data_IF_168887685123
#
_entry.id   IF_168887685123
#
_cell.length_a   1.000
_cell.length_b   1.000
_cell.length_c   1.000
_cell.angle_alpha   90.00
_cell.angle_beta   90.00
_cell.angle_gamma   90.00
#
_symmetry.space_group_name_H-M   'P 1'
#
loop_
_entity.id
_entity.type
_entity.pdbx_description
1 polymer ?
#
# COMPACT_ATOMS: atom_id res chain seq x y z
N UNK A 1 -9.88 -27.08 -2.94
CA UNK A 1 -8.63 -26.86 -3.62
C UNK A 1 -8.92 -25.08 -3.78
N UNK A 2 -7.84 -24.20 -2.99
CA UNK A 2 -8.14 -23.01 -2.76
C UNK A 2 -7.25 -23.02 -4.48
N UNK A 3 -7.51 -22.17 -5.08
CA UNK A 3 -7.02 -21.39 -6.50
C UNK A 3 -6.41 -20.42 -6.53
N UNK A 4 -5.20 -20.06 -6.00
CA UNK A 4 -4.46 -18.63 -5.76
C UNK A 4 -4.46 -18.37 -7.05
N UNK A 5 -4.75 -17.25 -7.68
CA UNK A 5 -5.00 -16.51 -8.24
C UNK A 5 -3.73 -15.28 -8.20
N UNK A 6 -2.49 -15.16 -8.47
CA UNK A 6 -1.88 -14.14 -8.61
C UNK A 6 -2.22 -12.75 -9.73
N UNK A 7 -2.42 -11.06 -8.85
CA UNK A 7 -2.96 -10.67 -9.83
C UNK A 7 -1.63 -9.56 -10.23
N UNK A 8 -1.31 -9.36 -11.71
CA UNK A 8 -0.19 -8.49 -11.91
C UNK A 8 -1.00 -7.39 -12.24
N UNK A 9 -0.95 -6.03 -11.81
CA UNK A 9 -1.33 -4.88 -12.22
C UNK A 9 -0.69 -4.91 -13.72
N UNK A 10 -1.78 -4.58 -14.81
CA UNK A 10 -1.16 -4.36 -16.01
C UNK A 10 -1.38 -2.85 -15.90
N UNK A 11 -0.63 -1.87 -16.36
CA UNK A 11 -0.54 -0.81 -16.56
C UNK A 11 -1.18 -0.99 -18.19
N UNK A 12 -2.12 0.05 -17.91
CA UNK A 12 -3.02 0.12 -19.37
C UNK A 12 -2.00 0.94 -20.29
N UNK A 13 -1.49 0.47 -21.33
CA UNK A 13 -0.78 1.24 -22.38
C UNK A 13 -1.95 0.91 -23.55
N UNK A 14 -2.21 2.37 -23.99
CA UNK A 14 -2.85 2.44 -25.27
C UNK A 14 -2.00 1.83 -27.04
N UNK A 15 -2.33 1.42 -26.93
CA UNK A 15 -1.80 0.51 -28.42
C UNK A 15 -2.85 0.84 -29.33
N UNK A 16 -3.24 1.84 -30.61
CA UNK A 16 -3.95 2.07 -31.68
C UNK A 16 -3.50 1.01 -32.16
N UNK A 17 -4.02 -0.06 -33.14
CA UNK A 17 -4.29 -0.48 -34.14
C UNK A 17 -5.49 -0.67 -35.16
N UNK A 18 -5.22 -0.68 -36.50
CA UNK A 18 -6.09 0.18 -37.17
C UNK A 18 -7.52 -1.49 -37.41
N UNK A 19 -8.54 -0.98 -36.94
CA UNK A 19 -10.02 -1.82 -37.60
C UNK A 19 -9.35 -3.16 -38.39
N UNK A 20 -9.78 -3.70 -38.31
CA UNK A 20 -10.84 -5.08 -39.22
C UNK A 20 -12.19 -5.50 -38.47
N UNK A 21 -13.00 -4.71 -39.72
CA UNK A 21 -14.34 -4.99 -39.46
C UNK A 21 -14.43 -6.78 -39.77
N UNK A 22 -15.18 -6.65 -38.48
CA UNK A 22 -16.04 -8.03 -38.63
C UNK A 22 -16.95 -7.49 -37.66
N UNK A 23 -18.55 -7.28 -38.58
CA UNK A 23 -19.69 -6.95 -38.45
C UNK A 23 -20.40 -8.43 -37.83
N UNK A 24 -19.84 -8.62 -36.78
CA UNK A 24 -20.88 -9.48 -35.26
C UNK A 24 -21.35 -7.92 -34.58
N UNK A 25 -22.28 -7.90 -35.10
CA UNK A 25 -23.09 -7.42 -34.06
C UNK A 25 -24.08 -7.82 -32.88
N UNK A 26 -23.68 -8.59 -32.55
CA UNK A 26 -24.26 -9.12 -30.97
C UNK A 26 -24.23 -8.81 -29.70
N UNK A 27 -24.93 -7.31 -30.06
CA UNK A 27 -24.97 -6.58 -28.50
C UNK A 27 -25.67 -7.63 -27.42
N UNK A 28 -25.03 -8.44 -27.22
CA UNK A 28 -25.33 -9.28 -26.00
C UNK A 28 -25.91 -8.58 -24.79
N UNK A 29 -27.43 -8.37 -24.54
CA UNK A 29 -28.59 -7.45 -23.98
C UNK A 29 -27.79 -7.93 -22.79
N UNK A 30 -27.93 -6.81 -21.97
CA UNK A 30 -27.62 -6.76 -21.01
C UNK A 30 -28.54 -7.07 -20.18
N UNK A 31 -28.55 -7.45 -18.40
CA UNK A 31 -29.40 -8.23 -17.60
C UNK A 31 -29.75 -6.90 -17.31
N UNK A 32 -31.32 -7.34 -17.44
CA UNK A 32 -32.02 -6.44 -16.92
C UNK A 32 -32.75 -6.68 -15.37
N UNK A 33 -32.40 -7.68 -14.82
CA UNK A 33 -32.57 -8.42 -13.52
C UNK A 33 -31.44 -9.28 -13.46
N UNK A 34 -31.49 -9.62 -11.82
CA UNK A 34 -30.74 -10.67 -11.38
C UNK A 34 -31.25 -12.14 -11.50
N UNK A 35 -32.25 -12.26 -11.78
CA UNK A 35 -32.75 -13.56 -12.96
C UNK A 35 -32.24 -13.83 -14.08
N UNK A 36 -31.71 -13.10 -14.97
CA UNK A 36 -31.42 -13.51 -16.33
C UNK A 36 -29.76 -13.87 -16.04
N UNK A 37 -29.52 -14.08 -14.79
CA UNK A 37 -27.90 -13.47 -14.25
C UNK A 37 -27.85 -15.24 -13.68
N UNK A 38 -26.56 -16.23 -14.45
CA UNK A 38 -26.13 -17.60 -14.31
C UNK A 38 -25.03 -17.60 -14.19
N UNK A 39 -23.94 -16.72 -13.86
CA UNK A 39 -22.92 -16.61 -13.16
C UNK A 39 -22.92 -15.70 -11.50
N UNK A 40 -21.98 -16.70 -10.72
CA UNK A 40 -21.80 -15.94 -9.43
C UNK A 40 -20.93 -14.14 -9.68
N UNK A 41 -21.34 -13.26 -8.92
CA UNK A 41 -20.41 -12.11 -8.84
C UNK A 41 -19.98 -11.63 -7.45
N UNK A 42 -18.21 -11.56 -8.30
CA UNK A 42 -17.24 -11.05 -7.11
C UNK A 42 -17.51 -9.84 -6.53
N UNK A 43 -17.43 -9.15 -5.57
CA UNK A 43 -17.17 -8.04 -4.77
C UNK A 43 -16.08 -7.91 -4.18
N UNK A 44 -15.54 -6.48 -4.20
CA UNK A 44 -14.02 -6.27 -3.52
C UNK A 44 -13.63 -4.98 -3.54
N UNK A 45 -13.10 -4.66 -2.64
CA UNK A 45 -12.29 -3.36 -2.47
C UNK A 45 -11.85 -3.26 -3.58
N UNK A 46 -11.09 -1.81 -4.09
CA UNK A 46 -10.27 -2.00 -5.42
C UNK A 46 -8.70 -2.34 -5.30
N UNK A 47 -8.58 -2.02 -3.77
CA UNK A 47 -7.05 -2.52 -3.19
C UNK A 47 -7.31 -2.82 -1.59
N UNK A 48 -6.53 -3.57 -1.43
CA UNK A 48 -6.44 -4.10 0.47
C UNK A 48 -5.61 -2.69 1.38
N UNK A 49 -5.19 -1.86 0.57
CA UNK A 49 -5.13 -0.58 1.63
C UNK A 49 -4.63 0.83 0.89
N UNK A 50 -5.14 1.96 1.52
CA UNK A 50 -4.91 3.13 1.08
C UNK A 50 -4.64 4.39 1.71
N UNK A 51 -3.80 5.25 1.79
CA UNK A 51 -3.97 6.19 2.46
C UNK A 51 -4.80 7.28 2.13
N UNK A 52 -4.92 8.30 2.96
CA UNK A 52 -5.70 9.72 3.13
C UNK A 52 -4.97 10.42 4.27
N UNK A 53 -4.93 11.67 3.37
CA UNK A 53 -4.61 13.00 3.86
C UNK A 53 -5.79 14.63 3.79
N UNK A 54 -7.01 14.08 3.27
CA UNK A 54 -7.52 14.99 3.61
C UNK A 54 -9.03 14.28 3.05
N UNK A 55 -9.16 13.68 1.67
CA UNK A 55 -10.90 13.11 1.33
C UNK A 55 -10.10 11.83 0.78
N UNK A 56 -10.49 10.53 0.99
CA UNK A 56 -10.72 9.39 -0.09
C UNK A 56 -12.20 8.81 -0.54
N UNK A 57 -11.99 8.32 -1.69
CA UNK A 57 -13.02 7.83 -2.31
C UNK A 57 -13.04 6.18 -2.20
N UNK A 58 -13.21 5.16 -1.61
CA UNK A 58 -13.17 4.45 -1.16
C UNK A 58 -14.14 3.50 -2.10
N UNK A 59 -13.95 2.40 -2.53
CA UNK A 59 -14.34 2.12 -3.88
C UNK A 59 -14.83 0.47 -3.88
N UNK A 60 -15.94 -0.02 -4.26
CA UNK A 60 -16.50 -1.51 -4.51
C UNK A 60 -16.53 -1.97 -6.28
N UNK A 61 -15.52 -2.83 -6.36
CA UNK A 61 -15.74 -3.01 -7.90
C UNK A 61 -16.19 -5.09 -7.91
N UNK A 62 -17.25 -4.75 -8.75
CA UNK A 62 -18.27 -5.94 -9.40
C UNK A 62 -17.64 -6.68 -10.35
N UNK A 63 -17.43 -7.77 -10.53
CA UNK A 63 -16.59 -8.80 -11.86
C UNK A 63 -17.55 -9.79 -12.14
N UNK A 64 -17.52 -10.36 -13.19
CA UNK A 64 -18.67 -11.91 -13.21
C UNK A 64 -17.49 -13.20 -12.74
N UNK A 65 -17.59 -14.01 -12.32
CA UNK A 65 -16.95 -15.33 -11.81
C UNK A 65 -16.17 -16.26 -13.32
N UNK A 66 -17.70 -16.29 -14.41
CA UNK A 66 -17.18 -16.73 -15.40
C UNK A 66 -16.39 -16.23 -16.13
N UNK A 67 -16.52 -14.94 -16.59
CA UNK A 67 -16.61 -13.56 -17.70
C UNK A 67 -15.16 -13.30 -17.09
N UNK A 68 -14.76 -13.08 -16.12
CA UNK A 68 -13.34 -12.66 -15.48
C UNK A 68 -13.67 -11.31 -16.22
N UNK A 69 -14.77 -10.39 -16.22
CA UNK A 69 -15.10 -8.77 -16.66
C UNK A 69 -15.69 -8.69 -15.65
N UNK A 70 -15.70 -7.06 -16.30
CA UNK A 70 -16.74 -5.99 -15.17
C UNK A 70 -18.43 -6.51 -15.47
N UNK A 71 -18.49 -6.54 -14.24
CA UNK A 71 -20.37 -7.01 -14.05
C UNK A 71 -21.00 -5.58 -13.73
N UNK A 72 -22.24 -5.27 -15.22
CA UNK A 72 -22.40 -4.18 -14.31
C UNK A 72 -24.26 -4.32 -13.99
N UNK A 73 -24.07 -3.49 -12.69
CA UNK A 73 -25.64 -4.08 -12.24
C UNK A 73 -26.84 -3.70 -12.87
N UNK A 74 -27.72 -4.71 -12.58
CA UNK A 74 -29.24 -4.40 -13.66
C UNK A 74 -30.03 -3.27 -11.84
N UNK A 75 -29.99 -3.67 -11.07
CA UNK A 75 -30.56 -2.73 -10.45
C UNK A 75 -29.31 -1.87 -9.47
N UNK A 76 -29.81 -1.36 -8.37
CA UNK A 76 -28.99 -0.33 -7.14
C UNK A 76 -28.86 -1.35 -6.57
N UNK A 77 -27.44 -1.60 -5.55
CA UNK A 77 -26.61 -2.65 -4.91
C UNK A 77 -26.31 -1.99 -4.06
N UNK A 78 -26.95 -2.23 -2.60
CA UNK A 78 -26.59 -2.08 -1.15
C UNK A 78 -25.32 -3.16 -1.07
N UNK A 79 -24.09 -3.04 -0.58
CA UNK A 79 -22.98 -3.62 -0.02
C UNK A 79 -22.90 -3.21 1.26
N UNK A 80 -22.90 -3.73 2.47
CA UNK A 80 -22.48 -3.59 3.49
C UNK A 80 -21.12 -3.17 3.90
N UNK A 81 -20.89 -2.42 4.52
CA UNK A 81 -19.86 -2.98 5.50
C UNK A 81 -19.68 -2.24 6.73
N UNK A 82 -18.41 -2.96 7.61
CA UNK A 82 -18.46 -2.47 8.80
C UNK A 82 -17.24 -1.75 9.33
N UNK A 83 -17.07 -1.05 10.26
CA UNK A 83 -15.26 -0.22 10.81
C UNK A 83 -15.34 -1.56 11.83
N UNK A 84 -13.74 -2.25 11.51
CA UNK A 84 -13.42 -3.41 12.27
C UNK A 84 -12.91 -2.75 13.63
N UNK A 85 -13.41 -2.93 14.81
CA UNK A 85 -12.70 -2.64 16.59
C UNK A 85 -10.91 -2.29 16.66
N UNK A 86 -10.73 -3.14 15.75
CA UNK A 86 -8.77 -2.78 15.10
C UNK A 86 -8.37 -1.57 14.85
N UNK A 87 -9.75 -0.53 14.36
CA UNK A 87 -9.07 0.77 13.64
C UNK A 87 -8.71 1.58 14.83
N UNK A 88 -7.91 2.05 15.14
CA UNK A 88 -7.21 3.39 15.76
C UNK A 88 -7.84 4.76 15.80
N UNK A 89 -8.56 4.68 14.46
CA UNK A 89 -9.63 5.80 13.73
C UNK A 89 -10.82 6.03 14.69
N UNK A 90 -10.94 6.93 14.86
CA UNK A 90 -12.92 7.42 15.55
C UNK A 90 -13.80 8.29 14.71
N UNK A 91 -14.86 7.53 14.31
CA UNK A 91 -15.56 8.39 13.48
C UNK A 91 -16.17 9.03 14.28
N UNK A 92 -16.72 10.54 13.57
CA UNK A 92 -16.88 11.39 13.57
C UNK A 92 -15.70 12.68 14.75
N UNK A 93 -14.46 12.00 14.65
CA UNK A 93 -13.64 12.80 15.35
C UNK A 93 -12.41 12.77 14.51
N UNK A 94 -11.73 11.67 14.06
CA UNK A 94 -10.45 11.74 13.48
C UNK A 94 -10.95 11.47 11.92
N UNK A 95 -12.54 11.21 11.52
CA UNK A 95 -12.88 11.04 10.30
C UNK A 95 -14.11 11.13 10.36
N UNK A 96 -15.08 11.85 9.11
CA UNK A 96 -16.28 11.50 8.59
C UNK A 96 -16.32 10.38 7.73
N UNK A 97 -17.53 10.22 7.00
CA UNK A 97 -18.22 9.07 5.85
C UNK A 97 -19.28 10.13 5.88
N UNK A 98 -19.14 10.16 3.92
CA UNK A 98 -20.22 11.06 3.50
C UNK A 98 -21.59 10.06 3.36
N UNK A 99 -22.86 10.84 4.01
CA UNK A 99 -23.89 10.31 4.08
C UNK A 99 -24.58 9.07 5.35
N UNK A 100 -23.32 9.53 6.47
CA UNK A 100 -23.24 8.86 7.84
C UNK A 100 -23.65 10.68 8.66
N UNK A 101 -24.39 9.90 9.63
CA UNK A 101 -25.01 11.36 10.55
C UNK A 101 -24.79 10.02 11.64
N UNK A 102 -23.57 10.43 12.77
CA UNK A 102 -23.58 9.39 14.17
C UNK A 102 -25.26 9.67 14.88
N UNK A 103 -25.84 9.13 14.87
CA UNK A 103 -26.98 8.54 15.86
C UNK A 103 -26.45 8.47 17.30
N UNK A 104 -26.42 9.47 18.12
CA UNK A 104 -26.27 9.49 19.47
C UNK A 104 -27.63 8.28 20.13
N UNK A 105 -27.17 6.88 20.14
CA UNK A 105 -27.31 6.05 20.64
C UNK A 105 -27.47 6.55 21.92
N UNK A 106 -29.16 6.88 22.66
CA UNK A 106 -30.11 6.93 23.92
C UNK A 106 -30.44 6.09 24.71
N UNK A 107 -30.16 5.04 24.32
CA UNK A 107 -31.14 3.63 24.37
C UNK A 107 -30.03 2.66 25.61
N UNK A 108 -30.55 2.78 26.41
CA UNK A 108 -29.90 1.80 27.70
C UNK A 108 -29.64 0.46 27.75
N UNK A 109 -30.94 0.12 26.51
CA UNK A 109 -31.38 -1.36 27.10
C UNK A 109 -32.23 -1.94 25.63
N UNK A 110 -31.05 -1.85 24.11
CA UNK A 110 -31.72 -2.43 23.37
C UNK A 110 -30.13 -2.92 22.49
N UNK A 111 -30.02 -4.21 22.03
CA UNK A 111 -28.67 -4.80 21.08
C UNK A 111 -28.45 -3.49 20.69
N UNK A 112 -27.21 -3.29 20.46
CA UNK A 112 -26.67 -1.66 19.79
C UNK A 112 -27.29 -1.76 18.53
N UNK A 113 -28.02 -0.60 17.72
CA UNK A 113 -28.18 -0.45 16.26
C UNK A 113 -27.08 -0.24 15.96
N UNK A 114 -26.57 -1.74 15.43
CA UNK A 114 -25.10 -1.90 14.48
C UNK A 114 -25.64 -0.63 13.36
N UNK A 115 -25.38 0.29 13.18
CA UNK A 115 -25.15 1.53 12.09
C UNK A 115 -24.89 0.45 10.80
N UNK A 116 -25.64 0.07 10.00
CA UNK A 116 -25.17 -0.24 8.68
C UNK A 116 -24.54 0.58 7.51
N UNK A 117 -23.78 0.57 7.05
CA UNK A 117 -22.80 1.68 6.50
C UNK A 117 -22.69 0.89 5.04
N UNK A 118 -23.44 1.27 3.73
CA UNK A 118 -23.25 0.96 2.39
C UNK A 118 -22.45 1.43 1.31
N UNK A 119 -22.11 0.39 0.76
CA UNK A 119 -21.28 1.36 -0.92
C UNK A 119 -22.37 1.40 -2.06
N UNK A 120 -23.10 1.99 -2.32
CA UNK A 120 -24.37 1.87 -3.30
C UNK A 120 -23.31 1.19 -5.16
N UNK A 121 -23.41 0.48 -5.42
CA UNK A 121 -23.41 0.55 -6.89
C UNK A 121 -24.74 0.77 -7.25
N UNK A 122 -24.80 1.61 -8.41
CA UNK A 122 -26.02 1.89 -8.50
C UNK A 122 -25.96 1.19 -10.32
N UNK A 123 -27.33 1.19 -10.52
CA UNK A 123 -28.02 0.29 -11.70
C UNK A 123 -27.64 1.18 -12.77
N UNK A 124 -26.69 0.34 -13.59
CA UNK A 124 -25.44 0.54 -14.86
C UNK A 124 -24.34 0.68 -14.47
N UNK A 125 -23.77 0.44 -13.30
CA UNK A 125 -22.49 0.78 -13.32
C UNK A 125 -21.94 -0.60 -12.37
N UNK A 126 -20.72 -0.94 -12.90
CA UNK A 126 -19.52 -1.95 -12.41
C UNK A 126 -19.09 -1.46 -10.92
N UNK A 127 -19.31 -0.10 -10.37
CA UNK A 127 -18.53 0.31 -9.39
C UNK A 127 -19.41 1.18 -8.32
N UNK A 128 -19.21 0.95 -7.35
CA UNK A 128 -19.99 1.98 -6.24
C UNK A 128 -18.77 2.20 -5.29
N UNK A 129 -19.34 4.08 -4.97
CA UNK A 129 -18.54 4.93 -4.12
C UNK A 129 -18.34 5.24 -2.71
N UNK A 130 -18.11 5.45 -1.84
CA UNK A 130 -17.96 6.31 -0.56
C UNK A 130 -16.89 7.17 -0.12
N UNK A 131 -17.42 8.27 -0.42
CA UNK A 131 -16.23 8.84 0.36
C UNK A 131 -15.92 9.29 2.01
N UNK A 132 -14.66 9.47 2.15
CA UNK A 132 -14.07 9.43 3.47
C UNK A 132 -13.48 11.02 3.75
N UNK A 133 -13.70 11.68 4.68
CA UNK A 133 -13.12 13.15 5.03
C UNK A 133 -12.04 13.31 5.93
N UNK A 134 -10.85 12.50 5.98
CA UNK A 134 -10.26 13.43 7.47
C UNK A 134 -10.46 14.69 8.45
N UNK A 135 -10.65 14.26 9.59
CA UNK A 135 -10.71 15.35 10.49
C UNK A 135 -9.66 16.47 10.68
N UNK A 136 -9.94 17.09 11.48
CA UNK A 136 -8.99 18.50 10.96
C UNK A 136 -7.68 17.96 12.11
N UNK A 137 -7.74 17.92 13.37
CA UNK A 137 -6.71 17.96 14.61
C UNK A 137 -5.67 16.31 14.52
N UNK A 138 -5.65 15.61 12.92
CA UNK A 138 -4.77 14.48 13.20
C UNK A 138 -3.38 14.42 12.99
N UNK A 139 -2.59 14.68 14.47
CA UNK A 139 -1.02 14.88 15.18
C UNK A 139 -0.62 13.21 14.85
N UNK A 140 -1.16 12.40 14.65
CA UNK A 140 -0.36 10.89 14.50
C UNK A 140 -1.08 10.25 13.16
N UNK A 141 -0.41 8.69 12.65
CA UNK A 141 -1.04 8.39 11.45
C UNK A 141 -2.15 8.09 12.38
N UNK A 142 -3.07 7.31 11.98
CA UNK A 142 -4.47 6.28 12.51
C UNK A 142 -4.83 5.86 10.68
N UNK A 143 -5.48 4.51 11.94
CA UNK A 143 -6.10 3.70 10.91
C UNK A 143 -7.36 3.03 11.07
N UNK A 144 -8.28 3.21 9.84
CA UNK A 144 -9.34 2.68 9.59
C UNK A 144 -9.40 1.17 8.68
N UNK A 145 -9.80 0.44 9.63
CA UNK A 145 -10.23 -1.10 8.93
C UNK A 145 -11.93 -1.01 8.60
N UNK A 146 -11.64 -1.23 7.05
CA UNK A 146 -13.09 -1.60 6.67
C UNK A 146 -12.85 -3.37 6.34
N UNK A 147 -14.09 -3.92 6.66
CA UNK A 147 -14.49 -5.57 5.88
C UNK A 147 -16.01 -5.12 5.14
N UNK A 148 -16.06 -5.75 3.92
CA UNK A 148 -16.80 -6.12 3.45
C UNK A 148 -17.89 -7.35 3.97
N UNK A 149 -19.41 -6.90 3.92
CA UNK A 149 -20.59 -8.07 4.32
C UNK A 149 -21.11 -8.20 2.98
N UNK A 150 -22.13 -9.46 3.20
CA UNK A 150 -23.26 -9.90 2.30
C UNK A 150 -24.32 -8.62 1.61
N UNK A 151 -24.29 -8.52 0.34
CA UNK A 151 -25.14 -7.72 0.09
C UNK A 151 -26.52 -7.94 0.40
N UNK A 152 -27.42 -6.94 0.89
CA UNK A 152 -28.75 -6.90 1.52
C UNK A 152 -29.71 -8.04 0.49
N UNK A 153 -29.72 -8.03 -0.93
CA UNK A 153 -30.13 -8.33 -1.45
C UNK A 153 -29.43 -9.32 -2.75
N UNK A 154 -30.16 -10.55 -3.26
CA UNK A 154 -29.54 -11.65 -3.83
C UNK A 154 -28.38 -12.08 -3.21
N UNK A 155 -28.00 -12.37 -2.76
CA UNK A 155 -26.68 -12.33 -1.25
C UNK A 155 -25.71 -13.81 -2.32
N UNK A 156 -27.07 -14.62 -2.29
CA UNK A 156 -26.21 -15.82 -3.03
C UNK A 156 -25.81 -16.12 -4.15
N UNK A 157 -25.76 -15.12 -4.89
CA UNK A 157 -25.50 -14.55 -6.25
C UNK A 157 -24.12 -14.07 -6.29
N UNK A 158 -23.57 -13.32 -5.29
CA UNK A 158 -22.27 -13.23 -4.72
C UNK A 158 -21.09 -13.43 -3.88
N UNK A 159 -19.97 -13.62 -4.13
CA UNK A 159 -19.02 -13.87 -2.99
C UNK A 159 -18.11 -12.77 -3.03
N UNK A 160 -17.17 -12.71 -2.20
CA UNK A 160 -16.18 -11.76 -1.64
C UNK A 160 -14.84 -12.09 -2.71
N UNK A 161 -14.13 -11.48 -3.42
CA UNK A 161 -13.06 -11.29 -3.93
C UNK A 161 -11.43 -11.20 -2.64
N UNK A 162 -10.90 -11.31 -3.51
CA UNK A 162 -9.37 -10.63 -2.29
C UNK A 162 -9.04 -9.53 -1.70
N UNK A 163 -10.23 -8.32 -1.67
CA UNK A 163 -9.98 -7.60 -0.79
C UNK A 163 -11.12 -7.66 -0.38
N UNK A 164 -11.51 -8.58 0.53
CA UNK A 164 -12.70 -8.49 1.69
C UNK A 164 -12.82 -6.91 2.37
N UNK A 165 -11.67 -6.97 3.06
CA UNK A 165 -10.80 -5.95 3.82
C UNK A 165 -10.02 -4.73 3.24
N UNK A 166 -10.17 -4.00 3.62
CA UNK A 166 -9.47 -2.27 3.46
C UNK A 166 -8.97 -1.71 4.55
N UNK A 167 -7.62 -1.53 4.86
CA UNK A 167 -6.56 -0.71 5.57
C UNK A 167 -6.83 0.68 4.64
N UNK A 168 -7.40 1.66 5.13
CA UNK A 168 -7.29 3.07 4.71
C UNK A 168 -6.23 4.09 6.23
N UNK A 169 -5.21 4.38 6.03
CA UNK A 169 -4.18 5.18 6.57
C UNK A 169 -4.57 6.93 6.81
N UNK A 170 -4.88 7.23 7.61
CA UNK A 170 -5.24 8.73 7.59
C UNK A 170 -3.71 9.77 7.83
N UNK A 171 -2.81 10.11 7.14
CA UNK A 171 -1.62 10.51 6.90
C UNK A 171 -1.50 12.06 6.94
N UNK A 172 -2.38 12.64 7.51
CA UNK A 172 -2.31 14.14 8.04
C UNK A 172 -0.71 14.38 8.41
N UNK A 173 0.09 13.86 9.29
CA UNK A 173 0.91 14.01 10.20
C UNK A 173 2.26 13.85 9.72
N UNK A 174 2.78 15.02 9.00
CA UNK A 174 3.79 15.24 8.45
C UNK A 174 4.88 14.39 7.53
N UNK A 175 3.60 13.40 7.30
CA UNK A 175 3.82 11.69 6.60
C UNK A 175 2.78 11.23 5.39
N UNK A 176 2.48 12.73 4.44
CA UNK A 176 2.27 12.64 3.10
C UNK A 176 3.64 12.86 2.36
N UNK A 177 3.57 11.39 1.27
CA UNK A 177 4.83 11.49 -0.07
C UNK A 177 4.66 13.21 -0.26
N UNK A 178 3.84 13.61 0.13
CA UNK A 178 4.24 15.72 -0.05
C UNK A 178 5.10 15.89 0.46
N UNK A 179 5.54 15.62 1.55
CA UNK A 179 6.39 16.05 2.63
C UNK A 179 7.68 15.83 2.68
N UNK A 180 7.89 14.62 1.26
CA UNK A 180 9.49 13.88 1.00
C UNK A 180 9.69 14.95 -0.47
N UNK A 181 8.85 16.11 -0.60
CA UNK A 181 9.33 16.70 -2.08
C UNK A 181 10.89 17.18 -2.29
N UNK A 182 11.18 17.44 -3.21
CA UNK A 182 12.74 17.99 -2.95
C UNK A 182 13.95 16.89 -3.21
N UNK A 183 15.11 17.54 -2.85
CA UNK A 183 16.59 16.86 -3.21
C UNK A 183 17.56 16.64 -1.84
N UNK A 184 17.59 15.46 -1.93
CA UNK A 184 17.85 14.70 -0.72
C UNK A 184 19.41 13.95 -0.88
N UNK A 185 20.42 14.61 -0.02
CA UNK A 185 21.56 14.15 -0.49
C UNK A 185 21.95 12.49 0.58
N UNK A 186 22.16 11.76 0.29
CA UNK A 186 22.87 10.13 1.26
C UNK A 186 24.07 10.69 2.07
N UNK A 187 23.79 10.37 3.40
CA UNK A 187 24.64 10.51 4.41
C UNK A 187 25.59 8.97 5.40
N UNK A 188 24.95 8.58 5.38
CA UNK A 188 25.09 7.16 6.34
C UNK A 188 23.88 6.28 6.75
N UNK A 189 24.58 5.08 6.95
CA UNK A 189 24.02 4.42 7.50
C UNK A 189 23.67 4.48 9.00
N UNK A 190 21.95 4.31 9.55
CA UNK A 190 21.96 4.28 10.91
C UNK A 190 21.35 3.22 11.59
N UNK A 191 21.36 2.11 11.18
CA UNK A 191 20.89 0.74 12.17
C UNK A 191 21.74 0.07 12.34
N UNK A 192 23.16 0.22 11.89
CA UNK A 192 23.75 -0.94 11.88
C UNK A 192 24.30 -1.25 13.85
N UNK A 193 23.78 -0.61 14.63
CA UNK A 193 24.11 -1.69 15.64
C UNK A 193 22.74 -2.38 16.09
N UNK A 194 21.90 -2.58 15.19
CA UNK A 194 21.36 -3.75 15.41
C UNK A 194 21.70 -4.78 15.14
N UNK A 195 22.49 -5.01 14.10
CA UNK A 195 22.84 -6.26 13.83
C UNK A 195 24.35 -6.90 14.66
N UNK A 196 24.78 -5.46 15.27
CA UNK A 196 25.64 -6.10 16.40
C UNK A 196 25.21 -6.58 17.49
N UNK A 197 23.84 -6.24 17.54
CA UNK A 197 22.86 -6.33 19.03
C UNK A 197 22.19 -7.84 18.66
N UNK A 198 21.88 -8.26 17.75
CA UNK A 198 21.48 -9.46 17.21
C UNK A 198 22.87 -10.40 16.71
N UNK A 199 24.11 -10.17 17.23
CA UNK A 199 25.01 -11.05 16.96
C UNK A 199 25.81 -11.50 15.37
N UNK A 200 24.83 -10.48 14.67
CA UNK A 200 25.24 -11.03 12.80
C UNK A 200 26.83 -11.08 12.57
N UNK A 201 27.67 -12.15 12.04
CA UNK A 201 28.74 -12.16 11.64
C UNK A 201 29.25 -10.47 11.45
N UNK A 202 30.09 -10.49 11.84
CA UNK A 202 30.82 -8.83 10.83
C UNK A 202 31.50 -9.29 9.28
N UNK A 203 31.84 -10.23 8.90
CA UNK A 203 32.18 -10.39 7.83
C UNK A 203 30.93 -10.25 7.00
N UNK A 204 29.93 -10.91 7.55
CA UNK A 204 28.66 -10.73 6.31
C UNK A 204 28.15 -9.43 6.04
N UNK A 205 28.27 -8.08 6.60
CA UNK A 205 28.17 -7.10 6.50
C UNK A 205 29.72 -5.71 6.06
N UNK A 206 30.26 -6.73 6.25
CA UNK A 206 31.50 -6.11 5.61
C UNK A 206 31.18 -4.90 4.12
N UNK A 207 31.06 -5.36 3.40
CA UNK A 207 30.73 -5.17 1.93
C UNK A 207 29.34 -4.38 2.00
N UNK A 208 28.77 -3.53 3.08
CA UNK A 208 27.29 -2.94 3.21
C UNK A 208 27.75 -1.47 1.95
N UNK A 209 26.85 -0.88 1.50
CA UNK A 209 26.48 -0.24 0.46
C UNK A 209 26.51 1.03 0.81
N UNK A 210 27.89 1.47 1.38
CA UNK A 210 27.84 2.69 2.10
C UNK A 210 29.37 4.07 1.40
N UNK A 211 29.46 3.62 0.00
CA UNK A 211 29.97 4.42 -0.53
C UNK A 211 28.92 5.49 -1.08
N UNK A 212 29.22 7.00 -0.50
CA UNK A 212 28.40 8.13 -0.66
C UNK A 212 29.13 8.89 -1.72
N UNK A 213 29.05 9.20 -2.91
CA UNK A 213 29.85 10.57 -3.59
C UNK A 213 29.33 12.06 -3.47
N UNK A 214 29.90 12.95 -3.57
CA UNK A 214 29.61 14.20 -3.00
C UNK A 214 28.62 14.60 -3.78
N UNK A 215 28.48 14.32 -5.10
CA UNK A 215 27.00 14.88 -5.86
C UNK A 215 26.08 13.89 -6.11
N UNK A 216 25.83 12.78 -5.12
CA UNK A 216 24.62 11.73 -5.06
C UNK A 216 23.98 12.73 -3.77
N UNK A 217 22.62 12.48 -4.65
CA UNK A 217 20.95 12.83 -4.39
C UNK A 217 20.22 11.93 -4.88
N UNK A 218 19.19 12.15 -3.90
CA UNK A 218 17.44 11.80 -4.86
C UNK A 218 16.96 13.14 -5.22
N UNK A 219 16.45 12.66 -5.81
CA UNK A 219 15.53 13.92 -6.13
C UNK A 219 13.40 13.29 -5.90
N UNK A 220 13.00 13.71 -5.21
CA UNK A 220 11.78 13.04 -4.85
C UNK A 220 10.47 13.83 -5.75
N UNK A 221 9.85 13.66 -6.41
CA UNK A 221 8.67 14.45 -6.89
C UNK A 221 7.66 14.49 -7.04
N UNK A 222 6.80 14.76 -6.80
CA UNK A 222 5.79 14.56 -6.23
C UNK A 222 4.84 15.58 -6.73
N UNK A 223 3.92 15.30 -8.40
CA UNK A 223 2.49 16.33 -8.04
C UNK A 223 1.91 15.06 -8.32
N UNK A 224 0.35 16.03 -8.36
CA UNK A 224 -0.97 15.36 -8.88
C UNK A 224 -1.30 14.21 -9.19
N UNK A 225 -0.42 13.96 -10.54
CA UNK A 225 -0.30 12.61 -11.42
C UNK A 225 0.67 12.06 -11.18
N UNK A 226 1.87 12.47 -10.52
CA UNK A 226 3.28 11.65 -10.45
C UNK A 226 4.30 11.96 -9.04
N UNK A 227 3.98 10.31 -8.54
CA UNK A 227 5.19 10.33 -7.27
C UNK A 227 6.37 9.17 -8.01
N UNK A 228 7.47 9.98 -8.21
CA UNK A 228 8.81 9.40 -8.42
C UNK A 228 10.27 9.71 -7.40
N UNK A 229 10.79 8.76 -7.78
CA UNK A 229 12.15 9.35 -7.32
C UNK A 229 13.36 8.96 -8.51
N UNK A 230 13.66 10.23 -8.50
CA UNK A 230 15.09 10.28 -9.47
C UNK A 230 16.28 9.88 -8.89
N UNK A 231 17.01 9.26 -9.06
CA UNK A 231 18.37 8.75 -8.41
C UNK A 231 19.55 9.57 -9.54
N UNK A 232 20.16 10.06 -8.76
CA UNK A 232 20.90 11.35 -9.33
C UNK A 232 22.54 10.55 -8.16
N UNK A 233 22.73 9.16 -8.02
CA UNK A 233 23.85 8.86 -7.41
C UNK A 233 24.71 7.73 -8.25
N UNK A 234 26.15 7.56 -7.90
CA UNK A 234 27.19 6.94 -8.49
C UNK A 234 27.71 6.21 -7.89
N UNK A 235 27.94 6.51 -6.43
CA UNK A 235 28.29 5.57 -5.25
C UNK A 235 27.46 4.35 -5.33
N UNK A 236 27.35 3.44 -4.07
CA UNK A 236 26.94 2.38 -3.62
C UNK A 236 25.42 1.91 -3.89
N UNK A 237 24.50 3.12 -3.95
CA UNK A 237 22.59 3.94 -4.26
C UNK A 237 22.63 3.23 -5.64
N UNK A 238 23.51 2.96 -6.24
CA UNK A 238 23.09 3.57 -7.68
C UNK A 238 22.61 1.73 -7.92
N UNK A 239 23.28 0.71 -7.00
CA UNK A 239 23.09 -0.74 -7.40
C UNK A 239 21.58 -0.82 -6.67
N UNK A 240 21.13 -0.22 -6.00
CA UNK A 240 19.26 -0.52 -5.59
C UNK A 240 18.32 0.53 -6.72
N UNK A 241 18.73 1.73 -6.97
CA UNK A 241 18.30 2.90 -8.00
C UNK A 241 19.02 2.71 -9.47
N UNK A 242 19.06 1.58 -10.04
CA UNK A 242 19.48 0.82 -10.74
C UNK A 242 18.54 1.30 -12.39
N UNK A 243 17.96 2.30 -11.92
CA UNK A 243 16.90 3.26 -13.35
C UNK A 243 17.02 5.07 -12.79
N UNK A 244 16.67 5.32 -14.12
CA UNK A 244 16.84 6.59 -14.16
C UNK A 244 15.66 7.60 -13.89
N UNK A 245 14.46 6.60 -13.31
CA UNK A 245 13.35 7.30 -12.55
C UNK A 245 12.58 5.94 -11.77
N UNK A 246 12.10 5.73 -10.77
CA UNK A 246 11.11 4.91 -9.94
C UNK A 246 9.51 5.93 -9.93
N UNK A 247 8.73 4.93 -10.34
CA UNK A 247 7.70 5.55 -10.01
C UNK A 247 7.07 4.87 -8.52
N UNK A 248 6.51 5.03 -7.99
CA UNK A 248 6.25 4.63 -6.51
C UNK A 248 4.60 5.20 -5.93
N UNK A 249 4.14 4.37 -5.30
CA UNK A 249 3.02 3.95 -5.07
C UNK A 249 2.87 3.53 -3.46
N UNK A 250 1.72 4.05 -3.10
CA UNK A 250 1.64 3.81 -1.04
C UNK A 250 1.01 2.23 -1.38
N UNK A 251 1.85 1.83 -0.36
CA UNK A 251 1.40 0.54 -0.17
C UNK A 251 1.11 0.54 1.78
N UNK A 252 1.95 0.82 2.79
CA UNK A 252 1.48 0.34 3.71
C UNK A 252 1.70 1.52 4.57
N UNK A 253 1.15 1.37 6.12
CA UNK A 253 2.25 1.89 7.17
C UNK A 253 2.64 0.65 8.05
N UNK A 254 3.77 0.44 8.67
CA UNK A 254 4.29 -0.37 9.34
C UNK A 254 4.99 -0.21 10.71
N UNK A 255 4.79 -0.21 11.86
CA UNK A 255 5.59 -0.15 12.75
C UNK A 255 7.38 -0.62 12.67
N UNK A 256 7.91 -0.12 12.98
CA UNK A 256 9.41 -0.70 12.72
C UNK A 256 9.90 0.12 14.20
N UNK A 257 10.80 -1.20 14.81
CA UNK A 257 11.29 -0.78 16.05
C UNK A 257 13.13 -0.76 15.78
N UNK A 258 13.70 -0.35 15.65
CA UNK A 258 15.00 0.17 15.73
C UNK A 258 15.65 -0.35 16.96
N UNK A 259 16.56 -1.34 17.20
CA UNK A 259 16.88 -1.41 18.48
C UNK A 259 17.99 -0.29 18.60
N UNK A 260 18.30 0.68 17.98
CA UNK A 260 19.30 1.96 17.69
C UNK A 260 18.28 3.09 19.08
N UNK A 261 17.05 2.63 18.67
CA UNK A 261 15.80 3.32 19.61
C UNK A 261 15.22 2.86 21.10
N UNK A 262 16.67 2.35 21.65
CA UNK A 262 16.01 1.78 23.03
C UNK A 262 15.04 2.47 24.07
N UNK A 263 15.26 3.73 23.99
CA UNK A 263 14.59 4.36 24.70
C UNK A 263 13.31 4.70 23.95
N UNK A 264 12.87 3.86 23.08
CA UNK A 264 11.14 4.17 22.24
C UNK A 264 11.00 2.16 21.92
N UNK A 265 10.61 2.09 23.03
CA UNK A 265 10.12 0.59 22.75
C UNK A 265 8.59 0.64 21.97
N UNK A 266 7.96 1.72 21.56
CA UNK A 266 6.84 1.41 20.99
C UNK A 266 6.99 1.63 19.20
N UNK A 267 8.28 1.50 19.16
CA UNK A 267 9.12 1.69 17.63
C UNK A 267 8.66 2.87 16.99
N UNK A 268 8.73 3.20 15.81
CA UNK A 268 8.59 4.80 14.98
C UNK A 268 7.43 3.86 13.50
N UNK A 269 6.15 4.72 13.49
CA UNK A 269 5.35 4.24 12.20
C UNK A 269 5.95 4.62 10.63
N UNK A 270 6.19 3.88 10.42
CA UNK A 270 7.15 4.19 8.82
C UNK A 270 6.01 3.94 7.74
N UNK A 271 6.40 4.63 6.67
CA UNK A 271 5.36 4.50 5.64
C UNK A 271 5.90 3.80 4.70
N UNK A 272 5.09 2.94 4.18
CA UNK A 272 6.38 2.44 3.43
C UNK A 272 5.17 2.29 1.83
N UNK A 273 6.35 2.63 0.45
CA UNK A 273 5.33 2.84 -0.83
C UNK A 273 5.88 1.47 -1.70
N UNK A 274 5.73 1.37 -2.98
CA UNK A 274 6.14 -0.05 -3.59
C UNK A 274 6.86 0.68 -4.48
N UNK A 275 7.71 1.04 -4.95
CA UNK A 275 8.60 1.53 -6.07
C UNK A 275 9.05 0.48 -6.93
N UNK A 276 8.92 1.05 -8.08
CA UNK A 276 8.72 0.38 -9.46
C UNK A 276 10.00 -0.09 -9.81
N UNK A 277 10.86 -0.99 -10.19
CA UNK A 277 11.90 -1.19 -11.13
C UNK A 277 13.36 -0.93 -10.88
N UNK A 278 13.12 -1.21 -9.04
CA UNK A 278 14.33 -1.33 -8.14
C UNK A 278 15.32 -2.44 -8.66
N UNK A 279 16.69 -2.60 -8.18
CA UNK A 279 17.21 -3.98 -8.23
C UNK A 279 16.72 -4.67 -6.66
N UNK A 280 16.43 -5.76 -6.96
CA UNK A 280 15.91 -7.24 -5.97
C UNK A 280 16.70 -6.73 -5.18
N UNK A 281 18.24 -6.92 -5.73
CA UNK A 281 19.39 -7.92 -5.20
C UNK A 281 20.17 -6.68 -4.26
N UNK A 282 20.05 -5.46 -4.82
CA UNK A 282 20.84 -4.14 -4.52
C UNK A 282 22.33 -4.61 -4.29
N UNK A 283 22.54 -5.14 -5.86
CA UNK A 283 23.97 -5.33 -6.08
C UNK A 283 24.99 -5.14 -6.88
N UNK A 284 25.70 -4.76 -7.33
CA UNK A 284 26.92 -4.43 -8.16
C UNK A 284 26.73 -5.08 -9.40
N UNK A 285 27.01 -6.63 -9.19
CA UNK A 285 27.12 -7.63 -10.14
C UNK A 285 26.10 -8.66 -10.59
N UNK A 286 24.85 -8.65 -10.08
CA UNK A 286 23.56 -9.10 -9.96
C UNK A 286 22.46 -8.01 -10.00
N UNK A 287 21.42 -7.39 -11.17
CA UNK A 287 20.52 -7.29 -11.44
C UNK A 287 19.48 -8.01 -12.13
N UNK A 288 18.26 -7.32 -11.14
CA UNK A 288 17.21 -7.68 -11.66
C UNK A 288 15.89 -6.92 -11.34
N UNK A 289 15.35 -5.98 -12.22
CA UNK A 289 14.30 -5.00 -11.95
C UNK A 289 12.89 -5.72 -11.40
N UNK A 290 12.58 -5.18 -10.10
CA UNK A 290 11.24 -5.59 -9.32
C UNK A 290 10.46 -4.62 -8.89
N UNK A 291 9.53 -4.75 -9.01
CA UNK A 291 8.38 -4.01 -7.81
C UNK A 291 8.56 -4.43 -6.53
N UNK A 292 9.67 -3.49 -5.38
CA UNK A 292 9.94 -3.29 -4.05
C UNK A 292 9.61 -2.65 -2.97
N UNK A 293 10.15 -2.97 -2.26
CA UNK A 293 9.13 -2.10 -0.81
C UNK A 293 9.91 -0.99 -0.09
N UNK A 294 9.87 0.31 -0.19
CA UNK A 294 10.99 1.28 0.49
C UNK A 294 10.09 2.16 1.52
N UNK A 295 10.57 2.32 2.42
CA UNK A 295 10.13 2.76 3.52
C UNK A 295 10.33 4.42 3.57
N UNK A 296 9.67 5.16 3.98
CA UNK A 296 10.49 6.77 4.68
C UNK A 296 9.83 7.00 5.92
N UNK A 297 10.31 7.62 6.07
CA UNK A 297 10.50 8.68 7.43
C UNK A 297 10.78 10.13 7.81
N UNK A 298 9.86 10.59 7.65
CA UNK A 298 10.37 12.27 8.55
C UNK A 298 10.83 12.73 9.74
N UNK A 299 12.46 12.89 9.73
CA UNK A 299 12.55 13.48 11.33
C UNK A 299 12.55 14.56 11.46
N UNK A 300 12.90 15.43 10.35
CA UNK A 300 12.48 17.19 10.46
C UNK A 300 12.64 17.52 8.85
N UNK A 301 12.42 18.91 9.33
CA UNK A 301 12.53 19.37 7.72
C UNK A 301 13.60 19.29 6.75
N UNK A 302 14.53 18.72 7.56
CA UNK A 302 16.22 18.81 6.35
C UNK A 302 16.70 17.39 6.85
N UNK A 303 15.85 16.76 7.46
CA UNK A 303 16.10 15.10 7.34
C UNK A 303 15.42 14.28 7.49
N UNK A 304 15.28 13.23 6.35
CA UNK A 304 14.32 12.25 6.38
C UNK A 304 15.33 10.79 6.36
N UNK A 305 14.70 9.67 6.48
CA UNK A 305 15.57 8.35 6.51
C UNK A 305 14.74 7.54 5.70
N UNK A 306 15.12 6.75 5.21
CA UNK A 306 15.16 5.83 4.03
C UNK A 306 15.28 4.41 4.53
N UNK A 307 14.34 3.73 4.22
CA UNK A 307 14.40 1.89 4.42
C UNK A 307 14.50 0.93 3.55
N UNK A 308 15.21 0.48 3.50
CA UNK A 308 15.27 -0.58 2.15
C UNK A 308 15.31 -1.48 2.95
N UNK A 309 14.56 -2.24 3.14
CA UNK A 309 13.93 -3.50 3.72
C UNK A 309 13.94 -4.75 3.06
N UNK A 310 12.86 -4.44 1.83
CA UNK A 310 13.33 -5.36 0.59
C UNK A 310 14.11 -5.66 -0.10
N UNK A 311 14.77 -6.67 -0.16
CA UNK A 311 15.98 -6.53 -1.03
C UNK A 311 16.34 -8.09 -1.01
N UNK A 312 17.27 -9.21 -1.73
CA UNK A 312 17.52 -10.27 -1.80
C UNK A 312 19.19 -10.19 -1.69
N UNK A 313 19.80 -10.42 -0.03
CA UNK A 313 21.38 -10.62 -0.27
C UNK A 313 21.90 -11.41 -1.02
N UNK A 314 23.20 -10.92 -1.64
CA UNK A 314 24.39 -11.33 -2.59
C UNK A 314 25.54 -11.03 -2.31
N UNK A 315 25.69 -9.76 -2.04
CA UNK A 315 26.82 -9.05 -1.85
C UNK A 315 27.24 -8.80 -0.30
N UNK A 316 26.37 -8.93 0.47
CA UNK A 316 26.20 -9.05 2.00
C UNK A 316 25.25 -9.19 2.74
N UNK A 317 25.11 -9.93 4.15
CA UNK A 317 23.77 -10.20 4.41
C UNK A 317 23.71 -11.49 4.23
N UNK A 318 24.58 -12.48 3.34
CA UNK A 318 24.02 -13.70 2.53
C UNK A 318 24.52 -14.88 3.04
N UNK A 319 25.30 -15.29 3.71
CA UNK A 319 25.10 -15.98 5.25
C UNK A 319 24.36 -16.00 6.21
N UNK A 320 24.16 -15.17 6.72
CA UNK A 320 23.04 -14.72 7.81
C UNK A 320 21.67 -14.74 7.35
N UNK A 321 21.49 -14.40 5.85
CA UNK A 321 20.20 -14.74 5.18
C UNK A 321 19.30 -15.99 4.90
N UNK A 322 20.56 -16.82 4.71
CA UNK A 322 20.22 -18.83 4.43
C UNK A 322 20.51 -19.16 5.82
N UNK A 323 21.08 -18.87 6.92
CA UNK A 323 21.04 -19.45 7.98
C UNK A 323 20.08 -19.98 8.47
N UNK A 324 19.62 -21.22 8.77
CA UNK A 324 18.09 -21.52 9.71
C UNK A 324 18.22 -21.08 10.74
N UNK A 325 19.33 -20.31 11.30
CA UNK A 325 18.63 -19.66 13.02
C UNK A 325 17.63 -18.78 12.49
N UNK A 326 17.75 -17.41 11.83
CA UNK A 326 17.21 -16.37 11.41
C UNK A 326 15.79 -17.31 10.86
N UNK A 327 15.70 -18.48 10.12
CA UNK A 327 14.48 -18.68 9.63
C UNK A 327 13.89 -19.46 10.62
N UNK A 328 14.10 -19.94 12.30
CA UNK A 328 13.13 -20.48 12.76
C UNK A 328 12.43 -19.76 13.81
N UNK A 329 13.15 -18.45 14.07
CA UNK A 329 12.56 -17.27 14.96
C UNK A 329 11.31 -16.45 14.43
N UNK A 330 11.40 -16.54 13.08
CA UNK A 330 10.05 -15.97 12.33
C UNK A 330 10.39 -14.29 12.43
N UNK A 331 11.60 -14.03 12.59
CA UNK A 331 11.86 -12.46 12.27
C UNK A 331 11.36 -12.55 10.57
N UNK A 332 10.32 -11.49 10.69
CA UNK A 332 10.35 -11.16 9.02
C UNK A 332 11.52 -10.61 8.52
N UNK A 333 12.49 -11.40 7.60
CA UNK A 333 13.63 -10.97 7.32
C UNK A 333 13.61 -9.43 7.32
N UNK A 334 12.73 -8.75 6.07
CA UNK A 334 12.57 -7.27 6.12
C UNK A 334 13.37 -6.20 7.39
N UNK A 335 13.48 -6.74 8.72
CA UNK A 335 13.47 -6.11 9.77
C UNK A 335 15.07 -5.95 10.47
N UNK A 336 15.51 -8.03 10.23
CA UNK A 336 16.88 -7.87 10.74
C UNK A 336 17.92 -7.34 9.69
N UNK A 337 17.81 -7.64 8.35
CA UNK A 337 18.21 -7.68 7.30
C UNK A 337 18.32 -5.82 6.57
N UNK A 338 16.98 -5.19 7.39
CA UNK A 338 16.82 -3.85 6.40
C UNK A 338 18.11 -2.97 6.83
N UNK A 339 18.14 -2.18 5.87
CA UNK A 339 19.26 -0.76 5.76
C UNK A 339 18.63 0.42 5.91
N UNK A 340 19.07 1.04 6.56
CA UNK A 340 18.22 2.69 7.44
C UNK A 340 19.45 3.36 6.82
N UNK A 341 19.39 4.41 5.63
CA UNK A 341 19.67 5.22 4.99
C UNK A 341 19.00 7.05 5.60
N UNK A 342 20.47 7.83 6.63
CA UNK A 342 20.03 8.98 6.98
C UNK A 342 20.13 9.78 5.71
N UNK A 343 19.17 10.85 5.38
CA UNK A 343 19.52 11.28 4.28
C UNK A 343 19.36 12.94 4.54
N UNK A 344 19.75 14.07 3.85
CA UNK A 344 19.60 15.48 4.35
C UNK A 344 19.15 16.09 3.50
N UNK A 345 18.46 17.39 3.28
CA UNK A 345 18.04 17.95 2.19
C UNK A 345 19.27 19.33 1.72
N UNK A 346 19.30 19.03 0.11
CA UNK A 346 20.14 20.10 -0.48
C UNK A 346 19.09 20.83 -1.07
N UNK A 347 19.76 22.66 -0.30
CA UNK A 347 18.90 23.74 -0.34
C UNK A 347 18.89 24.43 -2.10
#
# INVERSE_FOLDING_TARGET
MKKIFYFLCLSVIALTFPSCNDDDNDETKKPTSFDEIDEKIMYSFEASSQSMSNTLDVKVILQGEESGKSFTAPEDINIPFEVDAASTAEIGTDYSIDGYTPTESTAADSEEPKLKHFITVKAGSNEGTVRFTAGESISTIKSIILKLNAPEKNADKFYLGNYDRMNIYITKANTDFNNFAGNWKPVKITNKLNWINLEIPAEDYTNLPETFNADDYLEIVNTNDSKKIIPHVTGSLKNYFCGSEHEVSFLSVENFFDMSMMDNWDGIDIIYYTIKGANKYFSATKSEPADLKIGFYKVDDNTINIFIHEYVPTDFFYSSFNDTFFGEWNFNAPSVFGITYKFTRIQ
#
